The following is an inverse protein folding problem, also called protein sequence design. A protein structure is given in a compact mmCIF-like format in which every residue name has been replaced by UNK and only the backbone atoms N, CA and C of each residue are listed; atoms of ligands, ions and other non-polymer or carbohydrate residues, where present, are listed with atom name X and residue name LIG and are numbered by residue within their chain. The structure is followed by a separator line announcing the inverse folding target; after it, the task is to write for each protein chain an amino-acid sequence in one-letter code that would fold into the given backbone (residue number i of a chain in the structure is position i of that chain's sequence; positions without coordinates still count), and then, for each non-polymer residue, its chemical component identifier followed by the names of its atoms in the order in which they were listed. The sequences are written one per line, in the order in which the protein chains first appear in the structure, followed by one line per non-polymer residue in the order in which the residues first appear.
data_IF_031439643468
#
_entry.id   IF_031439643468
#
_cell.length_a   1.000
_cell.length_b   1.000
_cell.length_c   1.000
_cell.angle_alpha   90.00
_cell.angle_beta   90.00
_cell.angle_gamma   90.00
#
_symmetry.space_group_name_H-M   'P 1'
#
loop_
_entity.id
_entity.type
_entity.pdbx_description
1 polymer ?
#
# COMPACT_ATOMS: atom_id res chain seq x y z
N UNK A 1 17.80 11.67 -9.20
CA UNK A 1 17.64 10.41 -8.49
C UNK A 1 18.44 10.34 -6.80
N UNK A 2 18.84 11.36 -6.58
CA UNK A 2 18.92 10.60 -4.96
C UNK A 2 18.21 10.76 -4.44
N UNK A 3 17.06 11.23 -4.33
CA UNK A 3 15.50 11.16 -3.64
C UNK A 3 15.43 9.51 -3.76
N UNK A 4 15.84 8.71 -4.71
CA UNK A 4 14.92 7.04 -4.47
C UNK A 4 16.12 6.46 -3.58
N UNK A 5 17.60 6.50 -3.79
CA UNK A 5 18.37 5.86 -2.89
C UNK A 5 18.72 6.74 -1.80
N UNK A 6 18.11 7.48 -1.40
CA UNK A 6 17.93 8.43 -0.03
C UNK A 6 17.83 7.36 0.78
N UNK A 7 18.33 7.24 1.89
CA UNK A 7 18.16 6.66 3.28
C UNK A 7 16.99 6.22 3.87
N UNK A 8 16.23 7.30 4.02
CA UNK A 8 14.62 7.41 4.45
C UNK A 8 13.84 6.47 3.58
N UNK A 9 14.28 7.16 2.14
CA UNK A 9 13.19 6.27 0.99
C UNK A 9 13.36 5.19 0.78
N UNK A 10 14.41 4.19 0.93
CA UNK A 10 15.36 2.89 0.99
C UNK A 10 14.50 2.59 2.73
N UNK A 11 14.65 2.80 3.53
CA UNK A 11 13.87 2.58 4.65
C UNK A 11 12.57 2.59 5.02
N UNK A 12 11.63 3.39 4.26
CA UNK A 12 10.37 3.26 3.53
C UNK A 12 9.90 2.08 3.02
N UNK A 13 10.80 1.63 1.60
CA UNK A 13 10.56 0.77 0.52
C UNK A 13 10.61 -0.82 1.56
N UNK A 14 11.85 -0.81 2.39
CA UNK A 14 12.34 -1.94 3.04
C UNK A 14 11.38 -2.13 4.46
N UNK A 15 10.74 -1.29 4.88
CA UNK A 15 10.11 -1.24 5.81
C UNK A 15 8.26 -2.29 5.01
N UNK A 16 8.41 -1.36 4.31
CA UNK A 16 6.95 -1.89 3.35
C UNK A 16 6.95 -3.23 3.31
N UNK A 17 7.75 -3.55 2.90
CA UNK A 17 8.05 -4.99 2.50
C UNK A 17 8.18 -5.66 3.22
N UNK A 18 8.61 -5.39 4.40
CA UNK A 18 9.49 -6.57 4.95
C UNK A 18 7.88 -6.81 6.10
N UNK A 19 7.44 -5.84 6.10
CA UNK A 19 5.87 -6.24 6.75
C UNK A 19 5.25 -7.03 6.81
N UNK A 20 5.11 -7.55 4.77
CA UNK A 20 4.47 -8.31 4.13
C UNK A 20 4.38 -10.20 5.03
N UNK A 21 3.49 -10.53 4.69
CA UNK A 21 3.06 -11.74 5.36
C UNK A 21 3.98 -12.93 4.29
N UNK A 22 4.23 -12.59 3.53
CA UNK A 22 4.72 -13.48 2.14
C UNK A 22 6.23 -13.54 2.12
N UNK A 23 6.66 -11.67 2.62
CA UNK A 23 8.15 -11.51 2.88
C UNK A 23 8.41 -12.28 3.78
N UNK A 24 8.09 -12.56 5.28
CA UNK A 24 8.12 -13.62 6.02
C UNK A 24 7.73 -14.59 6.27
N UNK A 25 7.04 -15.14 5.07
CA UNK A 25 7.10 -16.92 4.82
C UNK A 25 8.29 -17.41 3.86
N UNK A 26 8.82 -16.32 3.01
CA UNK A 26 9.94 -16.36 1.87
C UNK A 26 11.63 -15.98 3.03
N UNK A 27 11.75 -15.46 3.75
CA UNK A 27 12.78 -14.98 4.13
C UNK A 27 12.59 -15.27 5.51
N UNK A 28 13.38 -15.96 6.29
CA UNK A 28 13.99 -16.23 7.74
C UNK A 28 14.16 -14.96 8.36
N UNK A 29 14.03 -14.60 9.45
CA UNK A 29 14.14 -13.43 10.25
C UNK A 29 15.49 -13.16 10.57
N UNK A 30 16.25 -12.59 10.56
CA UNK A 30 17.76 -12.14 10.60
C UNK A 30 18.88 -12.76 8.73
N UNK A 31 17.98 -13.47 8.39
CA UNK A 31 19.03 -14.20 7.14
C UNK A 31 19.36 -12.48 6.19
N UNK A 32 20.74 -12.94 5.54
CA UNK A 32 21.17 -12.05 4.83
C UNK A 32 20.70 -11.87 3.43
N UNK A 33 19.46 -12.95 2.98
CA UNK A 33 19.18 -13.05 1.93
C UNK A 33 18.05 -12.31 1.59
N UNK A 34 17.75 -11.89 2.41
CA UNK A 34 16.74 -10.66 2.10
C UNK A 34 17.14 -9.42 1.84
N UNK A 35 18.23 -8.94 2.65
CA UNK A 35 19.10 -8.09 2.37
C UNK A 35 19.36 -8.21 1.35
N UNK A 36 19.87 -8.54 0.41
CA UNK A 36 20.92 -9.43 -1.10
C UNK A 36 19.99 -8.61 -2.17
N UNK A 37 18.65 -9.26 -1.69
CA UNK A 37 17.27 -9.51 -2.57
C UNK A 37 17.26 -7.99 -2.60
N UNK A 38 16.77 -7.38 -1.62
CA UNK A 38 15.96 -5.75 -1.91
C UNK A 38 17.15 -5.02 -2.52
N UNK A 39 18.68 -5.16 -2.12
CA UNK A 39 19.76 -4.51 -2.80
C UNK A 39 19.76 -4.83 -3.96
N UNK A 40 19.18 -5.95 -5.02
CA UNK A 40 19.72 -6.23 -6.09
C UNK A 40 18.11 -5.34 -6.74
N UNK A 41 17.23 -5.37 -6.39
CA UNK A 41 15.66 -4.74 -7.07
C UNK A 41 16.24 -3.01 -6.73
N UNK A 42 16.97 -2.60 -5.73
CA UNK A 42 16.82 -1.37 -6.03
C UNK A 42 18.14 -1.34 -6.73
N UNK A 43 18.88 -2.40 -7.20
CA UNK A 43 20.19 -1.52 -8.06
C UNK A 43 19.86 -1.62 -9.72
N UNK A 44 18.89 -2.64 -9.99
CA UNK A 44 18.28 -2.71 -11.04
C UNK A 44 17.22 -1.61 -11.53
N UNK A 45 16.37 -1.00 -10.27
CA UNK A 45 16.02 0.34 -10.51
C UNK A 45 16.41 1.74 -10.99
N UNK A 46 17.81 1.47 -9.90
CA UNK A 46 18.56 2.73 -9.81
C UNK A 46 19.41 2.58 -11.55
N UNK A 47 19.68 1.78 -11.70
CA UNK A 47 20.39 1.29 -13.29
C UNK A 47 19.18 2.03 -13.93
N UNK A 48 18.17 1.51 -13.97
CA UNK A 48 17.27 1.70 -14.98
C UNK A 48 16.75 3.64 -15.17
N UNK A 49 16.52 3.99 -13.87
CA UNK A 49 16.73 5.77 -14.00
C UNK A 49 17.68 6.33 -14.00
N UNK A 50 18.97 5.65 -13.93
CA UNK A 50 20.17 6.28 -13.66
C UNK A 50 20.32 7.71 -14.75
N UNK A 51 20.28 8.83 -14.30
CA UNK A 51 20.78 10.07 -15.07
C UNK A 51 19.21 11.02 -15.35
N UNK A 52 18.16 10.42 -14.99
CA UNK A 52 16.97 11.30 -14.67
C UNK A 52 16.81 12.09 -13.42
N UNK A 53 16.30 13.51 -13.72
CA UNK A 53 16.10 13.88 -12.26
C UNK A 53 14.32 13.53 -12.03
N UNK A 54 14.49 13.03 -10.78
CA UNK A 54 13.07 12.26 -10.33
C UNK A 54 12.25 13.76 -9.42
N UNK A 55 11.23 13.87 -9.92
CA UNK A 55 9.95 14.38 -9.02
C UNK A 55 9.77 13.92 -7.82
N UNK A 56 8.88 14.58 -7.08
CA UNK A 56 8.50 14.08 -5.71
C UNK A 56 7.34 13.22 -6.08
N UNK A 57 6.73 13.70 -7.28
CA UNK A 57 5.45 12.83 -7.63
C UNK A 57 6.15 11.34 -8.51
N UNK A 58 7.39 11.57 -9.05
CA UNK A 58 7.79 10.73 -9.65
C UNK A 58 8.44 9.63 -9.18
N UNK A 59 9.06 9.90 -8.05
CA UNK A 59 9.27 9.33 -6.91
C UNK A 59 8.53 8.54 -6.10
N UNK A 60 7.05 9.01 -5.92
CA UNK A 60 6.00 8.33 -5.31
C UNK A 60 5.60 7.22 -6.43
N UNK A 61 5.43 7.46 -7.46
CA UNK A 61 4.98 6.65 -8.42
C UNK A 61 5.97 5.15 -8.46
N UNK A 62 7.52 5.62 -8.65
CA UNK A 62 8.36 5.14 -8.77
C UNK A 62 8.41 3.75 -7.68
N UNK A 63 8.65 4.16 -6.43
CA UNK A 63 8.46 3.39 -5.30
C UNK A 63 6.92 2.33 -5.12
N UNK A 64 6.01 3.23 -5.91
CA UNK A 64 4.63 1.97 -6.10
C UNK A 64 4.79 1.17 -7.22
N UNK A 65 5.16 1.46 -8.37
CA UNK A 65 6.61 0.41 -9.39
C UNK A 65 7.18 -0.74 -8.40
N UNK A 66 8.15 -0.29 -7.86
CA UNK A 66 9.00 -0.83 -7.22
C UNK A 66 8.55 -1.91 -5.89
N UNK A 67 7.95 -1.22 -5.48
CA UNK A 67 6.67 -2.45 -4.50
C UNK A 67 5.72 -3.62 -5.68
N UNK A 68 5.19 -2.97 -5.93
CA UNK A 68 4.56 -3.90 -6.57
C UNK A 68 5.25 -5.14 -7.80
N UNK A 69 6.78 -4.51 -8.04
CA UNK A 69 7.68 -5.24 -8.81
C UNK A 69 8.15 -6.49 -7.30
N UNK A 70 8.30 -5.89 -6.38
CA UNK A 70 8.65 -6.56 -5.22
C UNK A 70 7.74 -7.81 -4.90
N UNK A 71 6.47 -7.38 -4.77
CA UNK A 71 6.12 -8.46 -4.02
C UNK A 71 5.37 -9.70 -5.46
N UNK A 72 5.44 -9.11 -6.59
CA UNK A 72 5.11 -9.79 -7.81
C UNK A 72 6.51 -11.02 -8.22
N UNK A 73 7.77 -10.28 -7.63
CA UNK A 73 9.01 -11.21 -7.78
C UNK A 73 8.66 -12.56 -6.32
N UNK A 74 8.47 -11.82 -5.13
CA UNK A 74 8.07 -12.69 -3.85
C UNK A 74 7.00 -13.78 -4.28
N UNK A 75 5.91 -13.41 -4.81
CA UNK A 75 4.80 -14.60 -5.79
C UNK A 75 5.44 -15.60 -6.45
N UNK A 76 6.37 -15.04 -7.23
CA UNK A 76 7.30 -16.11 -7.99
C UNK A 76 8.00 -16.98 -7.26
N UNK A 77 8.97 -16.36 -6.30
CA UNK A 77 9.59 -17.06 -5.27
C UNK A 77 8.93 -18.42 -4.80
N UNK A 78 7.91 -17.63 -4.09
CA UNK A 78 7.21 -18.59 -3.00
C UNK A 78 6.46 -19.63 -3.75
N UNK A 79 6.11 -19.96 -5.02
CA UNK A 79 5.40 -20.88 -6.10
C UNK A 79 6.16 -21.73 -6.63
N UNK A 80 7.48 -21.04 -6.81
CA UNK A 80 8.34 -21.94 -7.29
C UNK A 80 9.33 -22.63 -5.88
N UNK A 81 9.20 -22.45 -4.87
CA UNK A 81 9.40 -23.23 -4.18
C UNK A 81 8.54 -23.99 -3.28
N UNK A 82 7.47 -24.13 -4.02
CA UNK A 82 6.60 -25.17 -3.64
C UNK A 82 6.43 -25.91 -4.07
N UNK A 83 7.16 -26.45 -5.23
CA UNK A 83 7.54 -27.35 -5.88
C UNK A 83 8.63 -27.98 -5.74
N UNK A 84 8.16 -29.63 -5.68
CA UNK A 84 9.54 -30.61 -5.39
C UNK A 84 10.27 -30.50 -6.46
N UNK A 85 11.31 -30.43 -6.44
CA UNK A 85 12.43 -30.05 -7.66
C UNK A 85 13.33 -32.02 -7.93
N UNK A 86 12.62 -32.48 -8.56
CA UNK A 86 13.34 -33.58 -8.81
C UNK A 86 14.87 -33.28 -9.68
N UNK A 87 15.38 -33.80 -8.66
CA UNK A 87 17.27 -33.98 -9.33
C UNK A 87 17.25 -34.68 -10.39
N UNK A 88 17.76 -33.68 -11.51
CA UNK A 88 17.64 -34.50 -12.74
C UNK A 88 19.47 -34.87 -12.57
N UNK A 89 20.10 -36.04 -12.76
CA UNK A 89 21.16 -36.65 -13.04
C UNK A 89 21.09 -36.96 -14.64
N UNK A 90 22.05 -35.65 -15.18
CA UNK A 90 21.99 -35.71 -16.29
C UNK A 90 22.72 -37.41 -17.36
N UNK A 91 22.10 -38.22 -17.99
CA UNK A 91 22.77 -39.29 -18.46
C UNK A 91 23.71 -38.71 -19.94
N UNK A 92 24.52 -39.00 -20.43
CA UNK A 92 25.58 -39.19 -21.70
C UNK A 92 24.68 -40.24 -22.37
N UNK A 93 24.02 -39.84 -23.90
CA UNK A 93 23.72 -40.57 -25.46
C UNK A 93 24.70 -41.64 -25.29
N UNK A 94 24.33 -42.10 -26.25
CA UNK A 94 23.61 -42.47 -27.22
C UNK A 94 23.12 -44.00 -27.18
N UNK A 95 21.75 -44.45 -27.77
CA UNK A 95 21.18 -45.02 -28.70
C UNK A 95 19.47 -45.67 -28.88
N UNK A 96 19.41 -45.63 -30.20
CA UNK A 96 17.65 -45.87 -30.15
C UNK A 96 17.35 -47.50 -29.69
N UNK A 97 15.70 -47.58 -29.48
CA UNK A 97 14.59 -48.26 -29.81
C UNK A 97 13.62 -48.17 -29.17
N UNK A 98 12.62 -48.33 -29.76
CA UNK A 98 11.39 -48.75 -29.61
C UNK A 98 10.21 -48.75 -28.56
N UNK A 99 9.29 -48.23 -28.78
CA UNK A 99 8.02 -47.73 -27.86
C UNK A 99 7.67 -49.44 -26.67
N UNK A 100 7.20 -48.80 -25.66
CA UNK A 100 5.83 -49.42 -24.93
C UNK A 100 6.07 -48.46 -23.65
N UNK A 101 4.87 -47.89 -23.05
CA UNK A 101 4.76 -47.85 -21.83
C UNK A 101 4.66 -48.92 -20.42
N UNK A 102 5.28 -48.68 -20.14
CA UNK A 102 6.05 -49.83 -18.71
C UNK A 102 5.73 -49.06 -17.39
N UNK A 103 4.91 -49.34 -17.06
CA UNK A 103 4.32 -48.66 -15.66
C UNK A 103 5.15 -49.58 -14.69
N UNK A 104 5.93 -48.67 -14.65
CA UNK A 104 7.30 -49.06 -13.37
C UNK A 104 5.97 -48.90 -11.49
N UNK A 105 5.47 -49.62 -11.60
CA UNK A 105 4.97 -49.91 -9.67
C UNK A 105 6.75 -49.78 -8.87
N UNK A 106 7.12 -48.84 -8.61
CA UNK A 106 8.23 -48.62 -7.62
C UNK A 106 7.81 -49.65 -6.37
N UNK A 107 8.41 -50.70 -5.81
CA UNK A 107 7.68 -51.26 -5.17
C UNK A 107 8.22 -51.03 -3.46
N UNK A 108 9.13 -50.08 -3.32
CA UNK A 108 9.87 -49.51 -2.19
C UNK A 108 8.95 -47.81 -1.53
N UNK A 109 8.39 -48.06 -0.97
CA UNK A 109 7.89 -47.07 -0.03
C UNK A 109 6.49 -47.03 0.63
N UNK A 110 6.06 -48.04 0.98
CA UNK A 110 4.40 -47.53 1.46
C UNK A 110 4.74 -46.91 3.21
N UNK A 111 5.33 -46.67 3.42
CA UNK A 111 5.56 -45.77 4.77
C UNK A 111 4.85 -44.22 4.50
N UNK A 112 5.75 -43.48 3.05
CA UNK A 112 5.52 -42.32 2.96
C UNK A 112 4.49 -42.00 2.17
N UNK A 113 3.34 -43.35 1.52
CA UNK A 113 1.90 -42.94 0.98
C UNK A 113 0.97 -42.89 2.71
N UNK A 114 1.09 -44.10 3.17
CA UNK A 114 0.57 -44.22 4.67
C UNK A 114 0.35 -42.92 5.26
N UNK A 115 1.51 -42.20 5.39
CA UNK A 115 1.92 -40.73 6.34
C UNK A 115 0.68 -39.84 4.85
N UNK A 116 0.80 -39.72 3.99
CA UNK A 116 -0.03 -38.63 3.62
C UNK A 116 -1.84 -38.77 3.65
N UNK A 117 -2.15 -40.09 3.77
CA UNK A 117 -3.18 -40.54 3.93
C UNK A 117 -4.05 -40.00 5.57
N UNK A 118 -3.01 -40.31 6.33
CA UNK A 118 -2.94 -40.17 7.85
C UNK A 118 -3.10 -38.46 7.99
N UNK A 119 -2.76 -37.36 7.29
CA UNK A 119 -2.18 -35.92 7.56
C UNK A 119 -3.69 -35.83 7.00
N UNK A 120 -4.01 -35.95 5.51
CA UNK A 120 -5.20 -35.73 4.61
C UNK A 120 -6.57 -36.03 5.37
N UNK A 121 -6.88 -36.92 6.83
CA UNK A 121 -7.58 -37.40 7.60
C UNK A 121 -7.81 -36.50 8.47
N UNK A 122 -6.46 -36.65 9.02
CA UNK A 122 -6.62 -35.32 10.08
C UNK A 122 -7.04 -34.05 9.47
N UNK A 123 -6.73 -33.48 8.21
CA UNK A 123 -7.18 -32.11 7.52
C UNK A 123 -8.25 -32.15 7.25
N UNK A 124 -9.23 -32.76 7.00
CA UNK A 124 -10.66 -32.98 6.86
C UNK A 124 -11.00 -32.87 8.33
N UNK A 125 -10.69 -33.77 9.16
CA UNK A 125 -11.40 -34.08 10.51
C UNK A 125 -10.83 -32.07 11.23
N UNK A 126 -10.26 -31.62 10.90
CA UNK A 126 -10.25 -30.33 11.35
C UNK A 126 -10.60 -29.23 10.77
N UNK A 127 -11.35 -29.10 9.57
CA UNK A 127 -11.79 -28.45 8.50
C UNK A 127 -13.34 -28.91 8.51
N UNK A 128 -13.77 -29.98 9.03
CA UNK A 128 -15.17 -30.12 9.50
C UNK A 128 -15.31 -29.76 10.71
N UNK A 129 -14.86 -30.02 11.60
CA UNK A 129 -14.67 -29.43 12.75
C UNK A 129 -15.64 -28.10 13.13
N UNK A 130 -16.68 -27.80 13.25
CA UNK A 130 -17.13 -26.97 13.87
C UNK A 130 -16.74 -26.25 15.47
N UNK A 131 -15.59 -25.35 15.20
CA UNK A 131 -15.44 -25.01 16.56
C UNK A 131 -16.39 -23.68 16.57
N UNK A 132 -16.72 -23.56 17.91
CA UNK A 132 -17.64 -22.85 18.49
C UNK A 132 -16.29 -21.36 18.76
N UNK A 133 -17.48 -19.82 18.07
CA UNK A 133 -16.24 -18.81 18.44
C UNK A 133 -15.96 -18.62 19.69
N UNK A 134 -14.50 -18.64 20.18
CA UNK A 134 -14.07 -18.00 21.14
C UNK A 134 -15.01 -16.90 21.80
N UNK A 135 -15.33 -16.84 23.19
CA UNK A 135 -16.19 -16.30 24.09
C UNK A 135 -15.49 -14.45 23.60
N UNK A 136 -15.84 -13.69 23.27
CA UNK A 136 -15.77 -12.22 23.19
C UNK A 136 -15.67 -11.41 24.73
N UNK A 137 -14.53 -11.69 25.36
CA UNK A 137 -14.29 -10.84 26.44
C UNK A 137 -14.34 -9.19 25.97
N UNK A 138 -15.18 -8.78 26.02
CA UNK A 138 -15.60 -6.99 26.44
C UNK A 138 -15.09 -6.52 27.47
N UNK A 139 -14.31 -7.54 28.63
CA UNK A 139 -13.76 -6.61 29.80
C UNK A 139 -12.66 -6.19 29.23
N UNK A 140 -12.53 -4.78 29.57
CA UNK A 140 -11.05 -4.07 28.95
C UNK A 140 -10.25 -4.38 30.52
N UNK A 141 -9.20 -5.18 30.46
CA UNK A 141 -8.24 -5.38 31.15
C UNK A 141 -7.08 -4.31 31.59
N UNK A 142 -7.39 -3.28 31.02
CA UNK A 142 -6.22 -1.76 31.53
C UNK A 142 -7.03 -2.03 32.93
N UNK A 143 -5.41 -2.05 33.91
CA UNK A 143 -5.70 -1.57 35.08
C UNK A 143 -5.69 -0.36 34.82
N UNK A 144 -6.68 1.08 35.44
CA UNK A 144 -6.55 2.50 36.01
C UNK A 144 -5.23 2.71 36.83
N UNK A 145 -4.31 2.63 36.45
CA UNK A 145 -3.04 3.12 36.87
C UNK A 145 -2.68 5.00 36.99
N UNK A 146 -2.85 5.34 38.10
CA UNK A 146 -2.89 6.97 38.52
C UNK A 146 -1.20 7.31 36.62
N UNK A 147 -1.97 8.41 36.65
CA UNK A 147 -0.96 9.10 35.42
C UNK A 147 0.04 9.82 36.17
N UNK A 148 1.03 8.95 35.46
CA UNK A 148 2.73 9.05 36.27
C UNK A 148 3.31 10.47 35.66
N UNK A 149 2.93 11.24 34.85
CA UNK A 149 3.49 12.19 34.44
C UNK A 149 2.93 13.52 34.10
N UNK A 150 2.11 13.83 35.20
CA UNK A 150 1.20 14.99 34.31
C UNK A 150 1.83 15.94 34.24
N UNK A 151 3.09 16.63 34.73
CA UNK A 151 3.48 17.61 34.39
C UNK A 151 4.14 17.54 32.81
N UNK A 152 4.71 16.26 32.32
CA UNK A 152 5.33 15.84 31.02
C UNK A 152 3.97 16.47 30.00
N UNK A 153 2.53 16.02 30.60
CA UNK A 153 1.28 16.01 29.67
C UNK A 153 1.18 17.31 29.72
N UNK A 154 0.53 18.51 30.86
CA UNK A 154 0.72 19.34 30.92
C UNK A 154 1.75 20.77 30.25
N UNK A 155 2.79 20.17 30.14
CA UNK A 155 3.86 20.56 29.13
C UNK A 155 3.48 20.81 27.71
N UNK A 156 3.27 19.47 27.45
CA UNK A 156 3.10 18.52 26.10
C UNK A 156 1.96 19.82 25.30
N UNK A 157 0.91 19.56 26.28
CA UNK A 157 -0.45 20.70 25.85
C UNK A 157 -0.12 22.07 26.17
N UNK A 158 0.53 22.61 26.83
CA UNK A 158 1.09 24.07 26.82
C UNK A 158 1.46 24.53 25.50
N UNK A 159 2.50 22.95 24.97
CA UNK A 159 3.61 23.93 23.57
C UNK A 159 2.78 23.77 22.46
N UNK A 160 1.63 22.58 22.50
CA UNK A 160 0.43 22.24 21.62
C UNK A 160 -0.26 23.98 21.22
N UNK A 161 -0.49 24.54 22.19
CA UNK A 161 -1.60 25.88 22.26
C UNK A 161 -0.37 27.11 22.18
N UNK A 162 0.59 27.05 22.63
CA UNK A 162 1.83 27.72 22.01
C UNK A 162 2.03 28.17 20.40
N UNK A 163 1.71 26.20 19.81
CA UNK A 163 1.87 26.72 18.20
C UNK A 163 1.10 27.25 17.90
N UNK A 164 0.27 27.18 17.99
CA UNK A 164 -1.54 27.29 17.69
C UNK A 164 -1.70 28.57 17.83
N UNK A 165 -1.55 29.36 19.09
CA UNK A 165 -1.32 30.47 19.00
C UNK A 165 -0.52 31.55 18.11
N UNK A 166 0.80 30.74 17.98
CA UNK A 166 1.91 31.40 17.27
C UNK A 166 1.22 31.48 15.50
N UNK A 167 0.89 30.53 15.56
CA UNK A 167 0.15 30.47 14.01
C UNK A 167 -0.73 31.69 13.39
N UNK A 168 -1.51 31.94 14.37
CA UNK A 168 -2.62 32.88 14.56
C UNK A 168 -2.16 33.91 14.18
N UNK A 169 -1.16 34.49 15.23
CA UNK A 169 -0.20 35.58 15.25
C UNK A 169 0.67 36.41 13.66
N UNK A 170 1.05 35.46 13.16
CA UNK A 170 1.91 35.41 11.86
C UNK A 170 0.54 35.40 10.92
N UNK A 171 -0.27 35.75 11.05
CA UNK A 171 -1.89 36.26 10.49
C UNK A 171 -1.88 37.57 10.51
N UNK A 172 -1.74 38.71 9.78
CA UNK A 172 -2.27 40.43 9.93
C UNK A 172 -3.63 40.50 9.97
N UNK A 173 -4.55 39.62 10.74
CA UNK A 173 -5.91 39.72 10.99
C UNK A 173 -6.03 41.94 11.32
N UNK A 174 -6.37 42.26 10.68
CA UNK A 174 -7.02 43.50 11.00
C UNK A 174 -8.22 43.18 12.01
N UNK A 175 -8.12 43.11 12.91
CA UNK A 175 -9.44 43.20 13.42
C UNK A 175 -9.96 44.65 13.51
N UNK A 176 -11.03 44.86 13.09
CA UNK A 176 -11.94 46.42 13.44
C UNK A 176 -12.59 46.42 14.73
N UNK A 177 -12.29 46.67 15.62
CA UNK A 177 -12.63 46.96 17.13
C UNK A 177 -13.92 47.80 17.12
N UNK A 178 -15.27 47.42 17.03
CA UNK A 178 -16.31 48.01 17.76
C UNK A 178 -17.40 46.52 17.67
N UNK A 179 -17.73 45.78 18.58
CA UNK A 179 -18.91 45.45 19.08
C UNK A 179 -18.55 44.11 20.00
N UNK A 180 -19.19 44.64 21.22
CA UNK A 180 -18.97 43.39 22.24
C UNK A 180 -19.46 42.43 21.59
N UNK A 181 -19.05 41.16 21.85
CA UNK A 181 -19.49 39.58 21.48
C UNK A 181 -20.20 39.10 22.60
N UNK A 182 -21.34 39.57 22.91
CA UNK A 182 -22.59 39.23 24.12
C UNK A 182 -22.80 37.52 23.58
N UNK A 183 -22.38 36.98 24.34
CA UNK A 183 -23.03 34.95 24.11
C UNK A 183 -24.57 35.49 25.00
N UNK A 184 -25.61 34.92 24.62
CA UNK A 184 -26.89 34.90 25.13
C UNK A 184 -27.55 33.64 25.09
N UNK A 185 -27.49 32.19 26.05
CA UNK A 185 -27.66 31.10 26.01
C UNK A 185 -28.41 30.64 25.18
N UNK A 186 -28.08 29.89 24.71
CA UNK A 186 -28.92 29.44 23.41
C UNK A 186 -30.97 28.91 23.92
N UNK A 187 -31.95 29.36 23.25
CA UNK A 187 -33.15 28.76 23.68
C UNK A 187 -33.61 28.01 22.25
N UNK A 188 -33.56 26.80 22.53
CA UNK A 188 -34.63 25.76 21.27
C UNK A 188 -34.48 25.86 20.03
N UNK A 189 -33.98 24.92 20.19
CA UNK A 189 -33.32 24.46 18.09
C UNK A 189 -34.87 24.38 17.46
N UNK A 190 -35.36 25.13 16.86
CA UNK A 190 -36.56 24.73 15.24
C UNK A 190 -35.62 24.58 14.09
N UNK A 191 -36.22 23.85 13.65
CA UNK A 191 -35.79 23.21 12.29
C UNK A 191 -35.65 24.65 10.76
N UNK A 192 -34.65 24.20 10.34
CA UNK A 192 -34.57 24.49 8.90
C UNK A 192 -32.98 25.02 8.33
N UNK A 193 -32.91 24.48 7.31
CA UNK A 193 -32.39 24.66 6.31
C UNK A 193 -31.10 23.75 6.19
N UNK A 194 -31.23 23.09 4.77
CA UNK A 194 -29.99 22.50 4.21
C UNK A 194 -29.02 23.43 4.05
N UNK A 195 -27.68 23.30 4.36
CA UNK A 195 -26.45 24.07 3.96
C UNK A 195 -26.16 23.38 2.53
N UNK A 196 -26.59 24.88 1.76
CA UNK A 196 -25.97 24.31 0.43
C UNK A 196 -24.40 24.84 -0.18
N UNK A 197 -23.93 23.80 -0.33
CA UNK A 197 -22.45 23.73 -0.56
C UNK A 197 -21.77 24.66 -1.57
N UNK A 198 -21.37 25.72 -1.40
CA UNK A 198 -20.71 26.66 -2.82
C UNK A 198 -19.53 26.27 -2.73
N UNK A 199 -19.50 25.50 -4.36
CA UNK A 199 -17.78 25.20 -4.62
C UNK A 199 -17.38 26.53 -5.54
N UNK A 200 -16.93 27.87 -4.66
CA UNK A 200 -15.65 28.41 -5.77
C UNK A 200 -14.67 27.69 -6.75
N UNK A 201 -14.79 27.97 -7.75
CA UNK A 201 -14.97 28.76 -8.48
C UNK A 201 -15.43 29.12 -9.81
N UNK A 202 -16.13 30.14 -9.87
CA UNK A 202 -17.16 30.58 -10.33
C UNK A 202 -16.40 31.40 -11.71
N UNK A 203 -15.15 31.69 -11.74
CA UNK A 203 -13.84 32.32 -12.96
C UNK A 203 -13.12 31.08 -13.50
N UNK A 204 -12.99 29.89 -13.30
CA UNK A 204 -12.84 28.54 -13.68
C UNK A 204 -14.16 27.93 -14.96
N UNK A 205 -15.23 28.26 -14.49
CA UNK A 205 -16.71 27.97 -14.94
C UNK A 205 -16.22 28.71 -16.36
N UNK A 206 -16.12 30.10 -15.79
CA UNK A 206 -16.50 31.25 -17.29
C UNK A 206 -15.23 30.86 -18.17
N UNK A 207 -14.07 30.75 -17.94
CA UNK A 207 -12.85 30.29 -18.34
C UNK A 207 -13.27 28.66 -19.49
N UNK A 208 -13.78 27.88 -18.96
CA UNK A 208 -13.68 26.70 -19.70
C UNK A 208 -14.74 26.79 -20.85
N UNK A 209 -15.74 27.79 -20.10
CA UNK A 209 -16.90 28.12 -21.22
C UNK A 209 -16.90 28.89 -22.23
N UNK A 210 -15.42 29.96 -22.20
CA UNK A 210 -15.03 30.71 -22.93
C UNK A 210 -13.93 29.70 -23.66
N UNK A 211 -13.54 28.93 -23.33
CA UNK A 211 -12.31 28.24 -24.25
C UNK A 211 -13.48 26.90 -24.93
N UNK A 212 -14.48 26.06 -24.37
CA UNK A 212 -15.62 25.74 -25.21
C UNK A 212 -15.96 26.52 -26.50
N UNK A 213 -16.54 27.93 -26.60
CA UNK A 213 -16.73 28.39 -27.92
C UNK A 213 -16.09 28.64 -28.63
N UNK A 214 -14.08 28.88 -28.67
CA UNK A 214 -13.02 28.99 -29.33
C UNK A 214 -13.32 27.95 -30.29
N UNK A 215 -13.40 27.01 -29.37
CA UNK A 215 -12.95 25.14 -29.60
C UNK A 215 -14.47 24.82 -30.82
N UNK A 216 -15.62 25.41 -30.91
CA UNK A 216 -16.68 25.44 -31.40
C UNK A 216 -16.63 25.87 -32.43
N UNK A 217 -16.08 27.45 -32.33
CA UNK A 217 -15.73 28.82 -33.83
C UNK A 217 -14.82 27.51 -34.93
N UNK A 218 -13.64 27.17 -33.86
CA UNK A 218 -12.81 26.33 -34.97
C UNK A 218 -12.97 24.91 -35.29
N UNK A 219 -13.91 24.38 -34.98
CA UNK A 219 -15.11 23.19 -35.89
C UNK A 219 -15.80 23.81 -36.90
N UNK A 220 -16.16 24.78 -36.64
CA UNK A 220 -17.24 25.33 -37.76
C UNK A 220 -15.96 25.63 -39.05
N UNK A 221 -15.43 26.19 -38.52
CA UNK A 221 -14.16 26.94 -39.73
C UNK A 221 -13.31 25.86 -39.74
N UNK A 222 -13.32 24.43 -39.53
CA UNK A 222 -12.87 23.53 -40.46
C UNK A 222 -13.67 22.86 -41.18
N UNK A 223 -15.46 22.41 -40.75
CA UNK A 223 -16.17 22.21 -42.09
C UNK A 223 -16.37 23.28 -42.74
N UNK A 224 -16.12 24.00 -42.70
CA UNK A 224 -16.47 25.37 -44.01
C UNK A 224 -15.22 25.20 -44.73
N UNK A 225 -13.85 24.82 -44.10
CA UNK A 225 -13.19 24.57 -45.76
C UNK A 225 -13.17 23.35 -45.72
N UNK A 226 -13.57 21.79 -45.38
CA UNK A 226 -13.98 20.63 -45.89
C UNK A 226 -15.29 20.13 -47.25
N UNK A 227 -16.30 21.54 -46.91
CA UNK A 227 -17.11 21.76 -48.40
C UNK A 227 -17.39 23.05 -48.84
N UNK A 228 -16.25 23.51 -49.30
CA UNK A 228 -15.88 24.76 -50.45
C UNK A 228 -17.75 24.37 -51.14
N UNK A 229 -18.35 25.23 -51.65
CA UNK A 229 -19.22 25.22 -52.53
C UNK A 229 -18.53 26.17 -53.25
#
# INVERSE_FOLDING_TARGET
MSLFIHSQNQALLWNTISNMDITKAIFIEGSPQKSIWFKNIIEEFYIKYYGRNISLDELRELNRQVIAFMVDNLKSIYKNSSRPQSVQLQPQQPQNIVREPQTIYSRNEPQSQNNQFDIRQKEYETMVKKTPPPEVNFSENIKDEPISNMEELIRQQQEMRAYDISSIQSSNIKIHNEENILLEPDKEIEESKSKKVSWSDEKELDLIKSQIADLYAMIQEIQKSLHPQ
#
